data_IF_288993047957
#
_entry.id   IF_288993047957
#
_cell.length_a   1.000
_cell.length_b   1.000
_cell.length_c   1.000
_cell.angle_alpha   90.00
_cell.angle_beta   90.00
_cell.angle_gamma   90.00
#
_symmetry.space_group_name_H-M   'P 1'
#
loop_
_entity.id
_entity.type
_entity.pdbx_description
1 polymer ?
#
# COMPACT_ATOMS: atom_id res chain seq x y z
N UNK A 1 -7.62 -4.31 21.01
CA UNK A 1 -8.72 -3.46 20.81
C UNK A 1 -8.67 -3.30 19.45
N UNK A 2 -9.31 -4.13 18.66
CA UNK A 2 -9.21 -3.89 17.17
C UNK A 2 -10.26 -3.12 16.77
N UNK A 3 -9.53 -1.74 17.11
CA UNK A 3 -10.15 -0.20 16.03
C UNK A 3 -10.33 -0.74 14.26
N UNK A 4 -11.86 -1.00 14.16
CA UNK A 4 -11.67 -1.19 12.73
C UNK A 4 -11.24 0.03 11.90
N UNK A 5 -10.45 0.29 10.45
CA UNK A 5 -10.39 1.14 9.84
C UNK A 5 -11.78 2.19 9.42
N UNK A 6 -11.78 2.97 9.64
CA UNK A 6 -12.62 3.79 9.44
C UNK A 6 -13.29 3.84 8.29
N UNK A 7 -14.92 3.88 8.44
CA UNK A 7 -15.71 3.82 7.15
C UNK A 7 -14.72 4.69 5.71
N UNK A 8 -14.81 4.06 4.98
CA UNK A 8 -14.06 4.48 3.76
C UNK A 8 -14.86 6.12 3.25
N UNK A 9 -15.59 6.54 3.82
CA UNK A 9 -15.60 7.93 4.53
C UNK A 9 -15.19 8.39 5.24
N UNK A 10 -13.95 9.12 5.25
CA UNK A 10 -13.36 10.03 6.33
C UNK A 10 -12.44 10.98 5.82
N UNK A 11 -12.80 12.63 6.52
CA UNK A 11 -12.45 13.62 6.50
C UNK A 11 -10.57 13.33 6.32
N UNK A 12 -9.89 14.63 5.61
CA UNK A 12 -8.22 13.98 6.24
C UNK A 12 -8.11 14.52 7.56
N UNK A 13 -9.13 15.31 8.19
CA UNK A 13 -8.51 15.12 10.08
C UNK A 13 -8.47 14.40 10.20
N UNK A 14 -9.77 13.52 10.31
CA UNK A 14 -10.03 11.95 11.02
C UNK A 14 -8.47 11.09 10.38
N UNK A 15 -8.40 11.21 8.84
CA UNK A 15 -7.51 10.40 8.57
C UNK A 15 -6.01 10.66 8.75
N UNK A 16 -5.72 11.49 8.90
CA UNK A 16 -4.58 11.98 9.32
C UNK A 16 -3.65 11.48 10.37
N UNK A 17 -4.33 11.03 11.89
CA UNK A 17 -3.45 10.00 12.77
C UNK A 17 -3.47 8.71 12.35
N UNK A 18 -4.28 8.13 11.70
CA UNK A 18 -3.92 6.65 10.86
C UNK A 18 -2.79 7.20 10.31
N UNK A 19 -2.50 7.81 8.98
CA UNK A 19 -1.14 7.90 8.32
C UNK A 19 -0.22 8.12 9.07
N UNK A 20 -0.08 9.34 10.26
CA UNK A 20 0.81 9.53 10.87
C UNK A 20 1.30 8.66 11.76
N UNK A 21 0.65 7.94 12.31
CA UNK A 21 0.87 7.19 13.79
C UNK A 21 0.81 5.46 13.96
N UNK A 22 0.33 5.16 11.95
CA UNK A 22 0.11 3.66 11.93
C UNK A 22 0.68 3.35 10.38
N UNK A 23 0.76 3.89 9.93
CA UNK A 23 0.29 3.77 8.15
C UNK A 23 2.38 3.99 7.58
N UNK A 24 2.52 5.08 8.34
CA UNK A 24 3.71 5.52 8.25
C UNK A 24 4.35 4.77 8.95
N UNK A 25 4.56 4.12 10.27
CA UNK A 25 5.46 3.30 11.01
C UNK A 25 5.40 2.03 10.58
N UNK A 26 4.32 1.70 10.08
CA UNK A 26 4.02 0.27 9.22
C UNK A 26 4.83 0.26 8.35
N UNK A 27 4.73 1.17 6.93
CA UNK A 27 6.01 0.88 5.97
C UNK A 27 7.24 1.30 6.50
N UNK A 28 7.35 1.69 7.42
CA UNK A 28 9.48 1.65 7.92
C UNK A 28 9.19 0.25 8.04
N UNK A 29 8.40 -0.18 9.27
CA UNK A 29 8.52 -1.63 9.61
C UNK A 29 9.11 -2.74 8.61
N UNK A 30 7.64 -2.66 7.47
CA UNK A 30 7.33 -3.25 6.45
C UNK A 30 9.10 -3.19 5.50
N UNK A 31 9.92 -2.11 5.18
CA UNK A 31 10.75 -1.88 4.39
C UNK A 31 11.98 -2.25 5.14
N UNK A 32 12.11 -2.32 6.67
CA UNK A 32 12.93 -2.91 7.46
C UNK A 32 12.87 -4.80 7.46
N UNK A 33 11.82 -5.16 7.34
CA UNK A 33 11.44 -6.50 7.23
C UNK A 33 11.80 -7.32 6.08
N UNK A 34 11.72 -6.57 4.89
CA UNK A 34 12.28 -6.63 3.44
C UNK A 34 13.77 -6.70 3.24
N UNK A 35 14.39 -5.79 4.09
CA UNK A 35 15.86 -5.63 3.94
C UNK A 35 16.79 -6.66 4.86
N UNK A 36 15.78 -7.51 5.62
CA UNK A 36 16.01 -8.63 6.74
C UNK A 36 15.35 -10.11 5.70
N UNK A 37 14.63 -10.09 4.43
CA UNK A 37 14.62 -11.23 3.91
C UNK A 37 12.86 -11.60 4.50
N UNK A 38 12.43 -11.04 5.09
CA UNK A 38 11.19 -10.96 5.36
C UNK A 38 9.83 -10.82 4.66
N UNK A 39 9.33 -10.56 4.08
CA UNK A 39 8.46 -9.32 3.33
C UNK A 39 7.19 -9.69 3.93
N UNK A 40 6.70 -9.82 5.09
CA UNK A 40 5.77 -9.80 5.86
C UNK A 40 5.13 -8.46 6.70
N UNK A 41 3.98 -8.07 5.98
CA UNK A 41 3.18 -7.00 6.84
C UNK A 41 2.28 -6.72 5.33
N UNK A 42 2.15 -5.07 5.99
CA UNK A 42 1.57 -4.38 4.85
C UNK A 42 2.31 -3.32 4.48
N UNK A 43 2.11 -3.16 3.04
CA UNK A 43 2.85 -1.88 2.39
C UNK A 43 1.80 -0.93 1.88
N UNK A 44 1.78 0.44 2.09
CA UNK A 44 0.66 1.32 1.88
C UNK A 44 1.01 2.41 1.10
N UNK A 45 0.71 2.51 -0.05
CA UNK A 45 1.76 3.35 -0.78
C UNK A 45 0.62 4.39 -1.58
N UNK A 46 0.80 5.31 -1.37
CA UNK A 46 0.29 6.46 -2.39
C UNK A 46 0.26 6.38 -3.51
N UNK A 47 -0.08 6.80 -4.48
CA UNK A 47 -0.11 7.49 -6.22
C UNK A 47 -0.39 8.31 -6.17
N UNK A 48 1.16 8.94 -6.68
CA UNK A 48 1.11 10.77 -6.76
C UNK A 48 1.13 11.09 -7.87
N UNK A 49 0.54 12.12 -8.81
CA UNK A 49 1.05 12.14 -9.72
C UNK A 49 1.42 13.50 -9.99
N UNK A 50 2.73 13.24 -10.88
CA UNK A 50 4.07 14.00 -10.60
C UNK A 50 3.88 15.18 -11.27
N UNK A 51 2.94 15.50 -12.63
CA UNK A 51 2.99 16.62 -13.49
C UNK A 51 2.16 18.04 -12.10
N UNK A 52 1.28 17.18 -11.23
CA UNK A 52 0.79 18.15 -10.56
C UNK A 52 0.89 17.66 -8.62
N UNK A 53 1.63 17.44 -8.80
CA UNK A 53 1.90 16.91 -7.42
C UNK A 53 0.52 16.22 -6.51
N UNK A 54 -0.31 16.10 -7.40
CA UNK A 54 -1.86 15.34 -6.97
C UNK A 54 -1.77 14.03 -6.22
N UNK A 55 -2.33 13.90 -4.98
CA UNK A 55 -2.69 12.40 -4.62
C UNK A 55 -4.13 11.48 -5.36
N UNK A 56 -3.90 11.08 -5.83
CA UNK A 56 -4.99 10.13 -7.39
C UNK A 56 -5.46 9.12 -6.61
N UNK A 57 -5.17 8.35 -5.77
CA UNK A 57 -5.40 7.14 -5.19
C UNK A 57 -4.05 6.20 -4.57
N UNK A 58 -4.23 5.07 -4.22
CA UNK A 58 -3.40 4.39 -3.39
C UNK A 58 -2.93 2.75 -3.81
N UNK A 59 -1.80 2.19 -3.67
CA UNK A 59 -1.94 0.89 -4.61
C UNK A 59 -1.14 0.02 -3.17
N UNK A 60 -1.24 -0.95 -2.81
CA UNK A 60 -0.99 -1.81 -1.16
C UNK A 60 -1.23 -3.04 -1.75
N UNK A 61 0.00 -3.96 -0.67
CA UNK A 61 0.16 -5.03 -0.55
C UNK A 61 0.11 -5.72 0.98
N UNK A 62 -0.38 -6.38 1.41
CA UNK A 62 -0.71 -7.33 2.60
C UNK A 62 -1.26 -8.75 2.64
N UNK A 63 -0.65 -9.15 3.99
CA UNK A 63 -1.16 -10.40 3.88
C UNK A 63 -2.51 -11.14 3.44
N UNK A 64 -2.79 -12.26 2.62
CA UNK A 64 -4.24 -12.53 2.50
C UNK A 64 -4.17 -13.78 3.80
N UNK A 65 -5.42 -13.03 5.30
CA UNK A 65 -5.31 -13.99 6.08
C UNK A 65 -6.24 -15.27 5.76
N UNK A 66 -6.89 -15.20 4.29
CA UNK A 66 -7.65 -16.78 4.08
C UNK A 66 -6.28 -17.35 2.99
N UNK A 67 -5.56 -17.30 2.88
CA UNK A 67 -4.38 -17.71 2.37
C UNK A 67 -2.82 -18.51 3.12
N UNK A 68 -2.33 -19.14 2.79
CA UNK A 68 -1.20 -19.53 3.66
C UNK A 68 -0.03 -17.99 3.63
N UNK A 69 0.73 -18.44 4.95
CA UNK A 69 2.02 -17.14 4.53
C UNK A 69 2.93 -17.70 3.30
N UNK A 70 3.23 -17.34 2.62
CA UNK A 70 4.11 -15.46 2.46
C UNK A 70 2.46 -15.17 1.26
N UNK A 71 1.54 -15.54 0.95
CA UNK A 71 0.72 -15.41 0.06
C UNK A 71 -0.01 -13.83 0.02
N UNK A 72 0.22 -12.74 -0.39
CA UNK A 72 0.05 -11.06 -0.45
C UNK A 72 -0.65 -10.72 -1.31
N UNK A 73 -2.01 -10.45 -0.99
CA UNK A 73 -2.79 -9.72 -1.72
C UNK A 73 -2.18 -8.27 -2.63
N UNK A 74 -2.47 -7.86 -3.61
CA UNK A 74 -2.36 -6.36 -4.41
C UNK A 74 -3.57 -5.66 -4.01
N UNK A 75 -4.13 -4.72 -3.30
CA UNK A 75 -5.43 -4.26 -3.48
C UNK A 75 -4.69 -2.85 -3.52
N UNK A 76 -6.18 -1.97 -4.10
CA UNK A 76 -5.87 -0.61 -4.74
C UNK A 76 -7.31 0.64 -4.89
N UNK A 77 -7.61 1.60 -4.67
CA UNK A 77 -8.33 2.19 -5.04
C UNK A 77 -7.79 3.24 -5.99
N UNK A 78 -8.63 4.74 -7.29
CA UNK A 78 -8.23 5.33 -7.68
C UNK A 78 -9.28 6.33 -7.79
N UNK A 79 -8.92 7.43 -7.47
CA UNK A 79 -10.47 8.54 -8.14
C UNK A 79 -10.80 8.82 -8.98
N UNK A 80 -11.97 8.76 -9.07
CA UNK A 80 -13.05 8.48 -10.53
C UNK A 80 -12.54 9.01 -11.74
N UNK A 81 -11.95 10.26 -11.75
CA UNK A 81 -11.48 11.44 -12.43
C UNK A 81 -10.07 10.69 -13.42
N UNK A 82 -9.27 9.74 -12.51
CA UNK A 82 -8.30 9.08 -12.87
C UNK A 82 -8.32 7.90 -13.54
N UNK A 83 -9.60 7.32 -13.51
CA UNK A 83 -10.19 5.93 -14.03
C UNK A 83 -9.52 5.62 -15.49
N UNK A 84 -10.14 4.43 -16.25
CA UNK A 84 -9.25 4.19 -17.21
C UNK A 84 -7.64 4.44 -17.99
N UNK A 85 -6.90 5.24 -17.30
CA UNK A 85 -5.73 5.31 -17.66
C UNK A 85 -4.62 4.79 -17.29
N UNK A 86 -5.07 3.58 -16.80
CA UNK A 86 -3.63 2.33 -16.41
C UNK A 86 -2.64 2.76 -15.16
N UNK A 87 -3.02 4.06 -14.41
CA UNK A 87 -2.40 4.52 -13.40
C UNK A 87 -2.21 3.28 -12.50
N UNK A 88 -3.31 2.83 -12.29
CA UNK A 88 -2.99 1.83 -11.10
C UNK A 88 -2.53 0.53 -11.96
N UNK A 89 -2.87 -0.13 -12.97
CA UNK A 89 -1.95 -0.88 -13.98
C UNK A 89 -0.72 -0.79 -13.44
N UNK A 90 -0.32 0.31 -13.91
CA UNK A 90 1.16 0.83 -13.50
C UNK A 90 2.00 0.79 -12.10
N UNK A 91 1.18 1.06 -11.25
CA UNK A 91 1.44 1.04 -10.12
C UNK A 91 1.63 -0.17 -9.52
N UNK A 92 0.64 -1.01 -9.46
CA UNK A 92 0.44 -2.51 -9.26
C UNK A 92 1.57 -3.50 -9.89
N UNK A 93 1.69 -3.28 -10.87
CA UNK A 93 2.94 -3.75 -11.65
C UNK A 93 4.37 -3.38 -10.87
N UNK A 94 4.58 -2.67 -10.92
CA UNK A 94 5.55 -1.87 -10.22
C UNK A 94 5.88 -2.22 -8.67
N UNK A 95 4.87 -2.23 -7.93
CA UNK A 95 4.61 -2.30 -6.86
C UNK A 95 5.20 -4.55 -6.73
N UNK A 96 4.44 -4.87 -7.51
CA UNK A 96 4.66 -6.19 -8.09
C UNK A 96 6.08 -6.84 -8.49
N UNK A 97 7.00 -5.93 -8.66
CA UNK A 97 8.03 -5.96 -9.48
C UNK A 97 8.91 -5.92 -8.29
N UNK A 98 8.91 -4.58 -7.57
CA UNK A 98 9.63 -4.26 -6.40
C UNK A 98 9.49 -5.63 -5.36
N UNK A 99 8.63 -5.86 -4.99
CA UNK A 99 8.44 -7.21 -4.06
C UNK A 99 8.61 -8.18 -4.17
N UNK A 100 8.69 -9.13 -5.50
CA UNK A 100 9.51 -10.07 -6.30
C UNK A 100 10.97 -9.83 -6.33
N UNK A 101 11.22 -8.46 -7.21
CA UNK A 101 13.02 -8.34 -7.17
C UNK A 101 13.58 -8.47 -5.47
N UNK A 102 13.05 -7.46 -4.47
CA UNK A 102 13.61 -7.18 -3.28
C UNK A 102 13.59 -8.97 -2.43
N UNK A 103 12.72 -9.78 -3.18
CA UNK A 103 12.47 -11.25 -2.43
C UNK A 103 13.07 -12.37 -3.05
N UNK A 104 13.47 -12.11 -4.28
CA UNK A 104 14.62 -12.96 -5.67
C UNK A 104 15.94 -12.95 -4.84
N UNK A 105 16.28 -12.20 -3.76
CA UNK A 105 18.04 -11.54 -4.05
C UNK A 105 18.26 -12.44 -2.81
N UNK A 106 17.60 -13.29 -2.10
CA UNK A 106 18.19 -14.56 -0.83
C UNK A 106 18.43 -15.65 -0.99
#
# INVERSE_FOLDING_TARGET
MYHYLPEWRTTKEQRLPWVSDWEIPGNKAFLKLISEGRPEGYFRLGIVLKETDKFIGWCCAGPKDQLPKPNTEIFYAISKNYEGRGYVTKAAKTLIDYLFSEILQH
#
